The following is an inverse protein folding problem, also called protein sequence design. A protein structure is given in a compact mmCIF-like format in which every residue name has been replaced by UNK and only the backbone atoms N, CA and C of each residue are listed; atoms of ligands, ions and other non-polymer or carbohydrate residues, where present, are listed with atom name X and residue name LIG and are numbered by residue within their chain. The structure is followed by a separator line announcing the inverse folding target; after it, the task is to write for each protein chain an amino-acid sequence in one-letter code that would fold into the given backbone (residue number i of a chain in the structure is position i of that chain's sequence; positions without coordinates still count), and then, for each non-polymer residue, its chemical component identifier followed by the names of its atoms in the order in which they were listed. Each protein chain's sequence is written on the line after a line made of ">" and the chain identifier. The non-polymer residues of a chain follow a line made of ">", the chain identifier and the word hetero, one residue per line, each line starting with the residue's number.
data_IF_733540594204
#
_entry.id   IF_733540594204
#
_cell.length_a   1.000
_cell.length_b   1.000
_cell.length_c   1.000
_cell.angle_alpha   90.00
_cell.angle_beta   90.00
_cell.angle_gamma   90.00
#
_symmetry.space_group_name_H-M   'P 1'
#
loop_
_entity.id
_entity.type
_entity.pdbx_description
1 polymer ?
#
# COMPACT_ATOMS: atom_id res chain seq x y z
N UNK A 1 -17.56 -2.23 -31.91
CA UNK A 1 -16.58 -2.45 -31.31
C UNK A 1 -14.93 -2.20 -31.96
N UNK A 2 -14.75 -1.04 -30.77
CA UNK A 2 -13.04 -0.39 -31.69
C UNK A 2 -12.23 -1.40 -32.03
N UNK A 3 -11.14 -1.94 -32.37
CA UNK A 3 -10.61 -2.40 -33.14
C UNK A 3 -9.47 -2.08 -33.08
N UNK A 4 -8.58 -2.50 -31.83
CA UNK A 4 -6.98 -2.34 -31.22
C UNK A 4 -6.24 -2.35 -32.11
N UNK A 5 -5.89 -1.52 -33.05
CA UNK A 5 -4.35 -1.68 -33.49
C UNK A 5 -3.58 -2.21 -32.90
N UNK A 6 -2.90 -3.65 -33.26
CA UNK A 6 -2.31 -4.79 -32.82
C UNK A 6 -1.91 -5.62 -31.36
N UNK A 7 -3.60 -5.61 -30.90
CA UNK A 7 -3.91 -6.32 -29.97
C UNK A 7 -3.00 -6.97 -28.72
N UNK A 8 -2.35 -5.45 -28.34
CA UNK A 8 -1.38 -5.67 -26.93
C UNK A 8 -2.32 -5.01 -25.89
N UNK A 9 -2.50 -5.83 -24.51
CA UNK A 9 -3.15 -5.43 -24.07
C UNK A 9 -2.37 -4.33 -22.53
N UNK A 10 -3.21 -3.51 -22.12
CA UNK A 10 -2.59 -2.42 -21.36
C UNK A 10 -1.86 -3.00 -20.09
N UNK A 11 -2.21 -4.38 -19.91
CA UNK A 11 -0.85 -4.61 -18.43
C UNK A 11 0.33 -5.41 -19.15
N UNK A 12 0.62 -5.80 -20.92
CA UNK A 12 1.25 -5.77 -21.48
C UNK A 12 2.56 -4.33 -21.75
N UNK A 13 1.43 -3.59 -21.97
CA UNK A 13 1.94 -2.19 -21.94
C UNK A 13 3.09 -2.33 -20.79
N UNK A 14 2.38 -1.82 -19.67
CA UNK A 14 2.57 -1.64 -18.32
C UNK A 14 4.14 -1.98 -17.99
N UNK A 15 3.92 -3.75 -18.66
CA UNK A 15 5.39 -4.59 -18.43
C UNK A 15 6.52 -4.23 -19.00
N UNK A 16 6.01 -3.61 -20.43
CA UNK A 16 7.20 -3.10 -20.98
C UNK A 16 7.72 -1.93 -20.35
N UNK A 17 7.00 -1.04 -19.96
CA UNK A 17 7.55 0.63 -19.76
C UNK A 17 8.51 0.31 -18.63
N UNK A 18 7.88 -0.75 -17.57
CA UNK A 18 8.26 -1.17 -16.34
C UNK A 18 10.33 -1.69 -16.70
N UNK A 19 9.88 -2.34 -17.46
CA UNK A 19 10.99 -3.17 -18.00
C UNK A 19 11.94 -2.23 -18.53
N UNK A 20 11.62 -1.13 -19.08
CA UNK A 20 12.89 -0.19 -20.04
C UNK A 20 13.22 0.87 -18.87
N UNK A 21 11.98 1.65 -18.09
CA UNK A 21 12.34 2.86 -17.20
C UNK A 21 12.45 2.39 -16.14
N UNK A 22 12.22 1.09 -15.58
CA UNK A 22 12.78 0.57 -13.85
C UNK A 22 14.01 0.27 -13.95
N UNK A 23 15.13 1.45 -13.49
CA UNK A 23 16.43 1.16 -13.39
C UNK A 23 16.20 1.57 -11.52
N UNK A 24 17.70 0.86 -11.19
CA UNK A 24 18.19 0.45 -9.77
C UNK A 24 17.83 2.71 -8.95
N UNK A 25 17.85 3.52 -9.64
CA UNK A 25 17.47 4.64 -9.25
C UNK A 25 15.85 5.41 -8.51
N UNK A 26 15.77 4.23 -10.17
CA UNK A 26 13.85 4.33 -9.67
C UNK A 26 13.58 3.85 -9.03
N UNK A 27 13.45 2.58 -8.49
CA UNK A 27 13.66 1.67 -7.39
C UNK A 27 13.58 2.37 -6.12
N UNK A 28 15.13 2.77 -6.03
CA UNK A 28 15.55 3.54 -4.76
C UNK A 28 14.75 5.15 -4.21
N UNK A 29 14.84 5.64 -5.66
CA UNK A 29 13.61 6.78 -5.10
C UNK A 29 12.41 6.43 -4.65
N UNK A 30 11.29 4.81 -5.26
CA UNK A 30 9.92 4.57 -4.95
C UNK A 30 10.24 4.12 -3.38
N UNK A 31 11.10 3.49 -3.37
CA UNK A 31 11.34 2.61 -1.53
C UNK A 31 11.52 3.92 -0.99
N UNK A 32 12.57 4.98 -1.17
CA UNK A 32 12.46 6.12 -0.28
C UNK A 32 11.15 6.90 0.23
N UNK A 33 10.60 6.80 -1.00
CA UNK A 33 9.10 7.77 -1.15
C UNK A 33 8.28 6.60 -0.19
N UNK A 34 7.99 5.21 -0.25
CA UNK A 34 7.37 4.41 0.81
C UNK A 34 7.76 4.54 2.08
N UNK A 35 9.00 4.39 2.48
CA UNK A 35 9.50 4.42 3.79
C UNK A 35 9.59 6.04 4.36
N UNK A 36 9.35 6.82 3.86
CA UNK A 36 9.66 8.13 4.30
C UNK A 36 8.05 8.61 4.91
N UNK A 37 6.87 7.86 3.95
CA UNK A 37 5.84 8.05 4.23
C UNK A 37 5.23 6.96 5.38
N UNK A 38 5.35 7.41 6.59
CA UNK A 38 4.71 6.51 7.84
C UNK A 38 3.23 6.92 7.77
N UNK A 39 2.42 6.07 8.09
CA UNK A 39 1.07 6.40 8.63
C UNK A 39 1.19 7.71 9.60
N UNK A 40 0.23 8.43 9.84
CA UNK A 40 -0.10 9.42 10.83
C UNK A 40 -1.74 9.55 10.76
N UNK A 41 -2.07 9.87 11.93
CA UNK A 41 -3.66 9.27 11.99
C UNK A 41 -4.41 10.73 11.41
N UNK A 42 -3.59 12.28 11.33
CA UNK A 42 -4.35 13.13 10.59
C UNK A 42 -4.10 12.73 8.89
N UNK A 43 -3.85 11.49 8.32
CA UNK A 43 -4.11 11.19 6.79
C UNK A 43 -5.67 10.15 6.85
N UNK A 44 -6.19 10.55 5.78
CA UNK A 44 -7.15 9.67 5.71
C UNK A 44 -6.48 7.62 5.22
N UNK A 45 -7.32 7.02 5.90
CA UNK A 45 -6.95 5.91 6.13
C UNK A 45 -6.79 5.38 5.19
N UNK A 46 -7.82 5.44 4.41
CA UNK A 46 -7.60 4.48 2.85
C UNK A 46 -7.15 4.96 2.01
N UNK A 47 -6.89 6.17 1.89
CA UNK A 47 -6.04 6.90 0.36
C UNK A 47 -4.68 6.97 0.69
N UNK A 48 -4.57 6.43 2.49
CA UNK A 48 -3.22 6.55 2.43
C UNK A 48 -2.32 4.64 2.38
N UNK A 49 -3.73 3.65 2.77
CA UNK A 49 -3.46 2.13 2.44
C UNK A 49 -3.58 2.31 0.95
N UNK A 50 -4.19 2.54 0.25
CA UNK A 50 -3.86 2.39 -1.31
C UNK A 50 -2.99 3.15 -1.51
N UNK A 51 -2.74 4.41 -1.16
CA UNK A 51 -1.25 4.61 -2.08
C UNK A 51 -0.27 4.10 -1.47
N UNK A 52 0.33 3.56 -0.28
CA UNK A 52 1.51 2.49 -0.19
C UNK A 52 1.18 1.18 -0.73
N UNK A 53 0.37 0.62 -0.92
CA UNK A 53 -0.01 -0.68 -1.83
C UNK A 53 0.22 -0.32 -3.33
N UNK A 54 0.22 0.79 -3.89
CA UNK A 54 0.54 1.04 -5.39
C UNK A 54 2.05 1.33 -4.99
N UNK A 55 2.47 1.98 -4.44
CA UNK A 55 4.28 1.77 -4.19
C UNK A 55 4.90 0.47 -4.28
N UNK A 56 4.56 -0.47 -3.31
CA UNK A 56 4.57 -1.68 -3.04
C UNK A 56 4.82 -2.31 -4.26
N UNK A 57 3.60 -2.97 -4.92
CA UNK A 57 3.28 -2.88 -6.00
C UNK A 57 4.09 -2.44 -7.46
N UNK A 58 4.56 -1.30 -7.21
CA UNK A 58 6.03 -0.52 -8.21
C UNK A 58 7.41 -0.98 -7.73
N UNK A 59 7.53 -1.28 -6.82
CA UNK A 59 8.94 -1.58 -6.26
C UNK A 59 9.08 -3.19 -6.31
N UNK A 60 8.15 -3.95 -6.40
CA UNK A 60 7.86 -5.40 -6.79
C UNK A 60 6.37 -5.85 -6.82
N UNK A 61 6.49 -6.06 -8.27
CA UNK A 61 5.33 -6.50 -9.26
C UNK A 61 4.51 -7.59 -8.41
N UNK A 62 5.67 -8.48 -8.55
CA UNK A 62 5.72 -9.93 -8.20
C UNK A 62 5.16 -10.00 -6.56
N UNK A 63 4.95 -9.12 -5.45
CA UNK A 63 5.15 -8.96 -4.16
C UNK A 63 3.74 -9.69 -3.58
N UNK A 64 3.27 -10.94 -3.26
CA UNK A 64 2.58 -11.64 -2.53
C UNK A 64 1.58 -10.55 -1.21
N UNK A 65 0.55 -11.11 -0.86
CA UNK A 65 -0.25 -10.26 -0.37
C UNK A 65 -0.22 -10.36 1.21
N UNK A 66 0.48 -11.24 1.94
CA UNK A 66 0.79 -11.20 3.05
C UNK A 66 2.10 -10.33 3.10
N UNK A 67 3.33 -10.37 2.30
CA UNK A 67 4.49 -9.43 2.37
C UNK A 67 3.71 -8.41 1.95
N UNK A 68 3.03 -7.94 1.09
CA UNK A 68 2.28 -6.53 1.31
C UNK A 68 2.01 -6.33 2.81
N UNK A 69 1.02 -6.80 3.19
CA UNK A 69 0.55 -6.21 4.10
C UNK A 69 1.34 -6.09 5.69
N UNK A 70 2.84 -7.26 5.83
CA UNK A 70 3.42 -7.27 6.33
C UNK A 70 4.18 -5.80 6.40
N UNK A 71 4.53 -5.57 5.16
CA UNK A 71 5.46 -4.26 4.89
C UNK A 71 4.37 -3.25 5.04
N UNK A 72 2.86 -3.19 4.73
CA UNK A 72 2.09 -2.27 5.39
C UNK A 72 2.49 -2.11 6.49
N UNK A 73 2.03 -3.19 7.35
CA UNK A 73 1.89 -2.59 9.06
C UNK A 73 3.28 -2.16 9.70
N UNK A 74 4.02 -2.39 9.05
CA UNK A 74 5.43 -2.20 9.40
C UNK A 74 5.93 -0.79 9.80
N UNK A 75 5.15 0.36 8.86
CA UNK A 75 5.59 1.50 8.62
C UNK A 75 4.16 2.50 9.43
N UNK A 76 3.13 1.39 10.20
CA UNK A 76 1.81 1.94 11.08
C UNK A 76 2.97 2.24 12.14
N UNK A 77 2.15 3.14 13.61
CA UNK A 77 2.21 3.24 14.64
C UNK A 77 2.64 1.66 15.43
N UNK A 78 2.96 1.57 16.38
CA UNK A 78 3.61 0.22 16.98
C UNK A 78 1.98 -0.45 17.89
N UNK A 79 1.26 0.67 18.09
CA UNK A 79 -0.01 0.57 18.87
C UNK A 79 -1.04 -0.17 18.05
N UNK A 80 -0.91 0.48 16.35
CA UNK A 80 -1.88 -0.31 15.96
C UNK A 80 -1.57 -1.54 15.29
N UNK A 81 -0.86 -2.10 15.18
CA UNK A 81 -0.37 -3.44 14.61
C UNK A 81 -0.99 -4.66 15.29
N UNK A 82 -1.08 -4.76 16.80
CA UNK A 82 -1.66 -5.63 17.24
C UNK A 82 -3.47 -5.55 17.20
N UNK A 83 -4.01 -4.65 17.18
CA UNK A 83 -5.19 -4.45 16.93
C UNK A 83 -5.46 -4.55 15.77
N UNK A 84 -4.92 -4.58 14.18
CA UNK A 84 -5.19 -4.80 12.85
C UNK A 84 -5.06 -6.18 12.96
N UNK A 85 -3.80 -6.79 13.52
CA UNK A 85 -3.80 -8.33 13.46
C UNK A 85 -4.76 -9.02 13.75
N UNK A 86 -5.21 -8.68 14.80
CA UNK A 86 -6.45 -9.61 15.76
C UNK A 86 -7.62 -9.07 14.74
N UNK A 87 -7.53 -8.83 13.76
CA UNK A 87 -9.27 -8.18 13.35
C UNK A 87 -8.96 -8.80 11.85
N UNK A 88 -7.76 -8.89 11.30
CA UNK A 88 -7.05 -8.86 9.73
C UNK A 88 -6.25 -10.43 9.43
N UNK A 89 -6.93 -11.44 8.90
CA UNK A 89 -6.17 -12.11 8.31
C UNK A 89 -4.68 -11.81 7.67
N UNK A 90 -4.08 -12.25 7.63
CA UNK A 90 -2.17 -12.06 7.15
C UNK A 90 -2.68 -12.10 5.39
N UNK A 91 -3.52 -12.55 4.66
CA UNK A 91 -3.42 -12.46 3.20
C UNK A 91 -4.94 -11.78 2.89
N UNK A 92 -5.31 -10.96 4.00
CA UNK A 92 -7.18 -9.99 3.85
C UNK A 92 -6.23 -8.72 2.52
N UNK A 93 -7.40 -8.68 2.08
CA UNK A 93 -7.57 -7.12 1.40
C UNK A 93 -7.02 -6.15 1.81
N UNK A 94 -6.23 -5.01 0.78
CA UNK A 94 -5.81 -3.66 1.80
C UNK A 94 -7.15 -2.77 2.16
N UNK A 95 -8.29 -3.04 1.48
CA UNK A 95 -9.62 -2.48 1.66
C UNK A 95 -10.12 -3.33 3.06
N UNK A 96 -9.93 -4.63 3.82
CA UNK A 96 -9.93 -4.83 4.95
C UNK A 96 -8.91 -4.29 6.23
N UNK A 97 -8.35 -3.80 5.95
CA UNK A 97 -7.04 -3.26 6.56
C UNK A 97 -7.39 -1.45 6.74
N UNK A 98 -7.84 -1.08 5.81
CA UNK A 98 -8.36 0.22 5.80
C UNK A 98 -9.71 0.47 6.59
N UNK A 99 -10.65 -0.08 6.44
CA UNK A 99 -11.83 -0.51 7.06
C UNK A 99 -11.39 -0.71 8.68
N UNK A 100 -10.53 -1.88 8.90
CA UNK A 100 -10.45 -1.79 10.14
C UNK A 100 -9.06 -1.28 11.02
N UNK A 101 -8.71 0.06 10.00
CA UNK A 101 -7.63 1.30 10.64
C UNK A 101 -8.90 2.01 10.98
N UNK A 102 -9.19 2.37 10.14
CA UNK A 102 -10.75 3.44 10.64
C UNK A 102 -11.65 3.08 11.74
N UNK A 103 -12.13 1.77 11.93
CA UNK A 103 -12.66 1.24 12.93
C UNK A 103 -11.83 1.27 14.39
N UNK A 104 -10.77 1.13 14.44
CA UNK A 104 -9.37 0.99 15.38
C UNK A 104 -9.38 2.62 16.28
N UNK A 105 -9.61 3.23 14.76
CA UNK A 105 -9.33 4.85 14.70
C UNK A 105 -10.10 5.57 15.91
N UNK A 106 -11.94 5.35 15.40
CA UNK A 106 -12.91 5.92 15.78
C UNK A 106 -12.76 5.25 17.59
N UNK A 107 -12.51 4.51 17.51
CA UNK A 107 -12.66 3.51 18.70
C UNK A 107 -11.33 3.71 20.33
N UNK A 108 -10.12 4.05 19.34
CA UNK A 108 -8.97 4.95 20.45
C UNK A 108 -9.10 6.14 20.29
N UNK A 109 -9.38 6.55 21.01
CA UNK A 109 -9.25 8.26 20.94
C UNK A 109 -7.69 8.65 20.39
N UNK A 110 -7.11 7.77 20.09
CA UNK A 110 -5.64 8.23 19.30
C UNK A 110 -5.35 9.31 18.16
N UNK A 111 -6.38 9.45 17.89
CA UNK A 111 -6.89 10.79 17.02
C UNK A 111 -6.86 12.11 18.05
N UNK A 112 -7.22 11.58 19.13
CA UNK A 112 -7.79 13.07 20.01
C UNK A 112 -6.40 13.83 20.17
N UNK A 113 -4.87 12.91 20.52
CA UNK A 113 -4.28 13.54 21.24
C UNK A 113 -2.91 13.61 20.71
N UNK A 114 -2.90 14.10 19.28
CA UNK A 114 -1.97 14.76 18.86
C UNK A 114 -2.21 16.19 19.06
N UNK A 115 -0.57 17.01 19.87
CA UNK A 115 -0.72 18.35 20.22
C UNK A 115 -1.06 19.34 19.15
#
# INVERSE_FOLDING_TARGET
>A
MKEIHGGRSWSWLKSQIIQKYRNGTWIWQRTMSFENNKYSVDKAQYEWCLRQSKRLKAIDPQMNIEMENHKHLKYMPVELYPEIKCKCNQSCAMDEIANTLEDVMKRTDLGKYSP
#
